data_IF_746799838223
#
_entry.id   IF_746799838223
#
_cell.length_a   1.000
_cell.length_b   1.000
_cell.length_c   1.000
_cell.angle_alpha   90.00
_cell.angle_beta   90.00
_cell.angle_gamma   90.00
#
_symmetry.space_group_name_H-M   'P 1'
#
loop_
_entity.id
_entity.type
_entity.pdbx_description
1 polymer ?
#
# COMPACT_ATOMS: atom_id res chain seq x y z
N UNK A 1 -8.52 29.04 4.57
CA UNK A 1 -9.27 29.21 3.15
C UNK A 1 -8.97 27.72 3.37
N UNK A 2 -9.95 26.88 3.34
CA UNK A 2 -10.10 25.31 2.81
C UNK A 2 -10.04 25.43 1.12
N UNK A 3 -8.90 25.13 0.48
CA UNK A 3 -8.68 25.14 -0.94
C UNK A 3 -9.77 23.88 -1.24
N UNK A 4 -10.56 23.53 -2.27
CA UNK A 4 -11.64 22.63 -2.67
C UNK A 4 -10.66 21.75 -3.68
N UNK A 5 -9.49 21.49 -3.70
CA UNK A 5 -9.27 20.94 -4.96
C UNK A 5 -8.91 19.90 -4.29
N UNK A 6 -8.67 19.46 -2.94
CA UNK A 6 -7.93 17.94 -2.90
C UNK A 6 -8.71 17.29 -1.12
N UNK A 7 -8.61 16.04 -1.79
CA UNK A 7 -9.88 15.30 -1.00
C UNK A 7 -9.10 14.93 -0.32
N UNK A 8 -7.75 13.84 -0.13
CA UNK A 8 -7.07 13.38 0.63
C UNK A 8 -5.20 13.06 -0.01
N UNK A 9 -4.38 13.63 0.91
CA UNK A 9 -3.20 13.52 0.70
C UNK A 9 -2.48 12.69 1.53
N UNK A 10 -1.67 12.21 0.96
CA UNK A 10 -0.24 11.17 1.91
C UNK A 10 0.79 11.92 2.12
N UNK A 11 1.13 12.23 3.10
CA UNK A 11 2.62 12.60 3.33
C UNK A 11 3.55 11.45 3.78
N UNK A 12 4.18 11.93 3.85
CA UNK A 12 5.67 10.63 4.21
C UNK A 12 7.01 11.81 5.22
N UNK A 13 7.89 10.79 5.49
CA UNK A 13 8.88 11.05 6.35
C UNK A 13 10.04 10.99 6.37
N UNK A 14 11.39 10.78 6.29
CA UNK A 14 12.52 10.21 6.22
C UNK A 14 13.30 9.91 8.18
N UNK A 15 13.80 9.25 8.20
CA UNK A 15 14.98 9.06 9.27
C UNK A 15 16.18 8.19 8.50
N UNK A 16 17.36 9.37 8.43
CA UNK A 16 18.46 8.91 8.41
C UNK A 16 19.10 8.33 9.12
N UNK A 17 19.90 7.09 9.10
CA UNK A 17 20.74 6.59 10.02
C UNK A 17 21.79 6.20 9.47
N UNK A 18 22.82 6.53 9.88
CA UNK A 18 24.87 6.66 10.36
C UNK A 18 24.85 5.31 10.99
N UNK A 19 25.20 4.88 10.41
CA UNK A 19 26.15 3.48 11.34
C UNK A 19 27.77 3.43 11.30
N UNK A 20 29.00 3.52 12.26
CA UNK A 20 30.37 3.06 11.66
C UNK A 20 30.58 2.62 11.22
N UNK A 21 29.92 0.98 10.86
CA UNK A 21 30.32 -0.15 10.54
C UNK A 21 29.34 -0.22 9.24
N UNK A 22 29.47 -1.12 8.17
CA UNK A 22 28.66 -1.16 6.80
C UNK A 22 27.67 -1.73 7.54
N UNK A 23 26.49 -2.05 6.94
CA UNK A 23 25.24 -2.45 7.29
C UNK A 23 25.15 -4.00 5.89
N UNK A 24 25.04 -5.36 6.97
CA UNK A 24 24.69 -6.27 6.54
C UNK A 24 23.48 -6.11 6.42
N UNK A 25 23.31 -6.00 4.61
CA UNK A 25 21.63 -6.23 4.11
C UNK A 25 21.45 -7.68 4.18
N UNK A 26 22.28 -8.80 3.97
CA UNK A 26 21.97 -10.29 4.29
C UNK A 26 20.86 -10.62 5.84
N UNK A 27 22.13 -10.43 6.26
CA UNK A 27 21.77 -10.66 7.64
C UNK A 27 20.24 -9.44 8.04
N UNK A 28 20.33 -8.38 7.40
CA UNK A 28 19.19 -7.50 8.18
C UNK A 28 18.18 -8.35 7.52
N UNK A 29 17.97 -8.65 6.33
CA UNK A 29 16.60 -9.40 5.43
C UNK A 29 16.64 -10.80 5.98
N UNK A 30 17.21 -11.82 6.53
CA UNK A 30 17.11 -12.84 7.60
C UNK A 30 15.87 -12.65 9.15
N UNK A 31 16.17 -11.04 9.52
CA UNK A 31 15.49 -10.67 10.57
C UNK A 31 14.22 -10.29 10.17
N UNK A 32 14.41 -9.55 9.09
CA UNK A 32 12.88 -8.88 8.66
C UNK A 32 12.36 -10.16 8.20
N UNK A 33 12.49 -10.84 7.95
CA UNK A 33 11.50 -12.82 7.44
C UNK A 33 11.32 -12.66 8.65
N UNK A 34 12.33 -13.07 9.50
CA UNK A 34 11.49 -13.82 10.66
C UNK A 34 10.29 -12.69 11.14
N UNK A 35 10.63 -11.49 11.45
CA UNK A 35 9.71 -10.52 11.97
C UNK A 35 8.83 -10.58 11.52
N UNK A 36 8.40 -10.77 9.74
CA UNK A 36 7.42 -10.39 8.88
C UNK A 36 6.80 -11.80 8.23
N UNK A 37 6.86 -12.93 8.57
CA UNK A 37 6.79 -14.04 7.99
C UNK A 37 5.63 -13.96 6.99
N UNK A 38 4.34 -13.02 7.07
CA UNK A 38 3.54 -13.13 6.05
C UNK A 38 3.41 -11.87 5.29
N UNK A 39 4.62 -10.98 5.25
CA UNK A 39 4.20 -9.65 4.50
C UNK A 39 5.11 -10.86 2.81
N UNK A 40 4.82 -9.12 1.88
CA UNK A 40 5.92 -9.53 0.85
C UNK A 40 7.13 -8.69 1.28
N UNK A 41 8.63 -9.67 1.88
CA UNK A 41 9.52 -9.16 1.70
C UNK A 41 10.29 -9.39 0.48
N UNK A 42 10.88 -8.19 0.42
CA UNK A 42 11.74 -7.49 -0.99
C UNK A 42 13.28 -7.45 -0.28
N UNK A 43 13.86 -7.96 -1.14
CA UNK A 43 15.82 -7.46 -1.55
C UNK A 43 16.17 -7.07 -2.55
N UNK A 44 16.24 -6.31 -2.98
CA UNK A 44 16.53 -5.42 -4.40
C UNK A 44 18.02 -4.59 -4.17
N UNK A 45 18.97 -4.99 -5.28
CA UNK A 45 20.54 -4.50 -5.95
C UNK A 45 19.57 -3.48 -6.62
N UNK A 46 20.55 -1.99 -6.45
CA UNK A 46 20.41 -1.11 -7.28
C UNK A 46 21.51 -0.38 -7.88
N UNK A 47 21.26 0.26 -8.47
CA UNK A 47 22.78 0.37 -9.57
C UNK A 47 24.08 0.74 -9.08
N UNK A 48 23.72 2.22 -7.97
CA UNK A 48 24.49 2.52 -6.86
C UNK A 48 25.04 1.74 -6.01
N UNK A 49 24.78 0.43 -6.22
CA UNK A 49 25.46 -0.49 -5.08
C UNK A 49 24.84 -0.38 -3.93
N UNK A 50 23.74 0.12 -3.52
CA UNK A 50 22.88 0.03 -2.53
C UNK A 50 21.71 -1.12 -2.30
N UNK A 51 20.88 -0.99 -1.40
CA UNK A 51 19.90 -1.99 -1.56
C UNK A 51 18.58 -1.53 -0.58
N UNK A 52 17.72 -1.49 -1.66
CA UNK A 52 16.46 -1.76 -1.54
C UNK A 52 15.29 -2.74 -0.72
N UNK A 53 15.02 -2.57 0.51
CA UNK A 53 14.90 -3.60 1.34
C UNK A 53 13.71 -3.26 2.08
N UNK A 54 12.57 -4.23 2.37
CA UNK A 54 11.50 -4.07 3.31
C UNK A 54 10.65 -5.14 3.32
N UNK A 55 9.43 -5.31 3.99
CA UNK A 55 8.49 -6.37 4.12
C UNK A 55 6.98 -5.24 4.03
N UNK A 56 6.62 -5.24 3.23
CA UNK A 56 5.38 -4.47 2.29
C UNK A 56 4.40 -5.87 2.55
N UNK A 57 3.07 -5.11 3.25
CA UNK A 57 1.80 -5.99 3.62
C UNK A 57 0.85 -5.65 2.67
N UNK A 58 0.93 -4.84 1.71
CA UNK A 58 0.33 -4.64 0.88
C UNK A 58 0.76 -5.05 -1.05
N UNK A 59 -0.48 -5.98 -1.76
CA UNK A 59 -0.38 -6.66 -2.66
C UNK A 59 -1.23 -5.36 -3.76
N UNK A 60 0.08 -4.77 -4.37
CA UNK A 60 -0.72 -3.95 -5.33
C UNK A 60 -1.55 -4.94 -6.79
N UNK A 61 -0.64 -5.64 -7.28
CA UNK A 61 -0.94 -6.48 -8.47
C UNK A 61 -0.02 -7.86 -7.99
N UNK A 62 -0.62 -9.01 -8.47
CA UNK A 62 -0.56 -10.52 -8.80
C UNK A 62 -1.50 -10.37 -9.97
N UNK A 63 -0.73 -11.04 -11.02
CA UNK A 63 -1.14 -11.98 -12.14
C UNK A 63 -1.15 -13.39 -12.55
N UNK A 64 -2.02 -14.08 -12.59
CA UNK A 64 -1.68 -15.54 -12.65
C UNK A 64 -2.60 -15.86 -14.04
N UNK A 65 -2.11 -16.26 -15.10
CA UNK A 65 -2.82 -16.56 -16.34
C UNK A 65 -3.53 -14.94 -16.53
N UNK A 66 -5.08 -15.10 -16.79
CA UNK A 66 -5.81 -14.40 -16.92
C UNK A 66 -6.37 -13.68 -15.34
N UNK A 67 -6.34 -14.39 -14.71
CA UNK A 67 -6.58 -14.16 -13.33
C UNK A 67 -5.69 -13.21 -13.09
N UNK A 68 -6.39 -12.10 -12.32
CA UNK A 68 -5.18 -10.66 -11.46
C UNK A 68 -6.17 -10.89 -10.19
N UNK A 69 -5.22 -10.14 -8.99
CA UNK A 69 -6.18 -10.48 -7.91
C UNK A 69 -4.75 -8.76 -7.30
N UNK A 70 -5.71 -7.85 -6.12
CA UNK A 70 -5.01 -7.03 -5.37
C UNK A 70 -5.24 -6.95 -4.01
N UNK A 71 -4.72 -6.32 -3.39
CA UNK A 71 -5.20 -6.25 -1.94
C UNK A 71 -4.61 -4.76 -1.21
N UNK A 72 -5.55 -3.71 -1.75
CA UNK A 72 -5.34 -2.17 -1.11
C UNK A 72 -5.84 -2.27 0.53
N UNK A 73 -4.84 -1.15 1.18
CA UNK A 73 -4.69 -1.05 2.47
C UNK A 73 -4.78 0.09 2.45
N UNK A 74 -6.18 0.78 3.58
CA UNK A 74 -6.39 2.14 3.72
C UNK A 74 -6.94 1.90 5.11
N UNK A 75 -6.11 2.87 6.22
CA UNK A 75 -6.86 3.03 7.21
C UNK A 75 -6.20 1.83 8.55
N UNK A 76 -5.75 2.78 9.54
CA UNK A 76 -4.93 1.69 10.21
C UNK A 76 -5.34 2.10 11.85
N UNK A 77 -4.73 1.00 12.60
CA UNK A 77 -4.65 1.39 14.29
C UNK A 77 -3.63 0.24 15.01
N UNK A 78 -3.02 0.87 15.83
CA UNK A 78 -1.88 0.48 16.28
C UNK A 78 -2.61 -0.80 17.15
N UNK A 79 -1.79 -2.24 16.88
CA UNK A 79 -1.70 -3.45 17.55
C UNK A 79 -1.70 -3.10 18.89
N UNK A 80 -2.24 -4.02 20.42
CA UNK A 80 -1.59 -3.76 21.16
C UNK A 80 -1.07 -5.19 22.00
N UNK A 81 -0.28 -5.04 23.07
CA UNK A 81 0.04 -5.85 23.38
C UNK A 81 -0.79 -6.79 24.71
N UNK A 82 -1.83 -6.58 24.85
CA UNK A 82 -2.89 -7.28 25.38
C UNK A 82 -4.07 -7.69 24.43
N UNK A 83 -4.40 -8.52 24.24
CA UNK A 83 -5.36 -9.64 23.06
C UNK A 83 -7.05 -8.92 23.14
N UNK A 84 -7.45 -8.45 24.58
CA UNK A 84 -8.76 -7.92 24.96
C UNK A 84 -8.98 -6.18 23.83
N UNK A 85 -7.48 -5.32 24.60
CA UNK A 85 -7.25 -4.44 23.81
C UNK A 85 -6.95 -4.33 22.01
N UNK A 86 -6.08 -4.64 21.88
CA UNK A 86 -5.90 -5.61 20.51
C UNK A 86 -6.98 -5.24 19.60
N UNK A 87 -7.75 -6.68 20.06
CA UNK A 87 -9.15 -7.01 19.40
C UNK A 87 -10.30 -5.79 19.06
N UNK A 88 -10.56 -5.04 20.56
CA UNK A 88 -11.25 -3.59 20.60
C UNK A 88 -10.40 -2.33 19.64
N UNK A 89 -9.39 -2.32 19.23
CA UNK A 89 -8.66 -1.57 18.39
C UNK A 89 -8.54 -2.05 16.72
N UNK A 90 -8.56 -3.38 16.77
CA UNK A 90 -9.30 -3.53 15.24
C UNK A 90 -10.90 -3.03 15.06
N UNK A 91 -11.48 -3.90 16.18
CA UNK A 91 -13.61 -3.03 16.12
C UNK A 91 -13.17 -1.80 15.97
N UNK A 92 -12.66 -0.85 16.90
CA UNK A 92 -12.90 0.32 16.46
C UNK A 92 -12.46 0.91 15.09
N UNK A 93 -10.92 0.31 14.04
CA UNK A 93 -11.03 0.40 12.97
C UNK A 93 -12.16 0.39 12.26
N UNK A 94 -12.63 -0.92 12.35
CA UNK A 94 -13.62 -1.58 10.73
C UNK A 94 -14.66 -0.53 11.58
N UNK A 95 -14.98 0.24 13.01
CA UNK A 95 -16.39 1.00 12.92
C UNK A 95 -16.29 2.82 12.77
N UNK A 96 -14.82 3.01 12.36
CA UNK A 96 -14.57 4.47 12.43
C UNK A 96 -15.04 4.62 11.35
N UNK A 97 -15.78 5.89 10.75
CA UNK A 97 -15.96 6.29 9.83
C UNK A 97 -15.17 6.58 8.80
N UNK A 98 -13.85 7.87 9.50
CA UNK A 98 -13.24 8.95 8.68
C UNK A 98 -12.40 7.03 8.40
N UNK A 99 -11.50 6.22 8.44
CA UNK A 99 -10.85 4.85 7.85
C UNK A 99 -12.08 4.02 7.06
N UNK A 100 -12.83 3.84 6.99
CA UNK A 100 -13.53 3.41 6.36
C UNK A 100 -13.82 4.19 4.65
N UNK A 101 -14.37 5.91 4.94
CA UNK A 101 -14.46 6.21 4.00
C UNK A 101 -13.39 6.78 2.85
N UNK A 102 -12.16 6.97 3.85
CA UNK A 102 -10.57 6.62 3.00
C UNK A 102 -10.38 5.86 2.27
N UNK A 103 -10.79 4.11 2.61
CA UNK A 103 -10.64 3.14 2.62
C UNK A 103 -11.42 2.89 1.04
N UNK A 104 -12.90 3.57 1.03
CA UNK A 104 -13.66 3.46 -0.01
C UNK A 104 -13.17 4.05 -1.15
N UNK A 105 -13.12 5.21 -0.52
CA UNK A 105 -12.38 6.25 -1.86
C UNK A 105 -10.92 5.12 -2.25
N UNK A 106 -10.50 4.51 -2.25
CA UNK A 106 -8.97 3.62 -2.81
C UNK A 106 -9.92 2.60 -3.52
N UNK A 107 -10.91 1.72 -2.67
CA UNK A 107 -11.22 0.70 -3.61
C UNK A 107 -12.39 1.14 -5.24
N UNK A 108 -13.25 2.32 -4.46
CA UNK A 108 -13.99 3.42 -5.99
C UNK A 108 -13.25 3.60 -6.91
N UNK A 109 -11.96 3.93 -6.69
CA UNK A 109 -11.20 4.25 -7.91
C UNK A 109 -10.17 3.46 -8.65
N UNK A 110 -10.11 1.72 -7.57
CA UNK A 110 -9.52 0.94 -8.43
C UNK A 110 -10.47 0.01 -9.07
N UNK A 111 -12.00 0.62 -8.78
CA UNK A 111 -13.22 0.01 -9.77
C UNK A 111 -13.16 0.30 -10.66
N UNK A 112 -12.99 1.54 -10.68
CA UNK A 112 -13.29 2.99 -12.11
C UNK A 112 -12.23 2.42 -13.56
N UNK A 113 -11.05 2.15 -12.67
CA UNK A 113 -9.79 2.01 -13.48
C UNK A 113 -9.38 0.41 -14.30
N UNK A 114 -10.01 -0.79 -13.46
CA UNK A 114 -10.45 -2.08 -13.45
C UNK A 114 -11.51 -2.48 -13.98
N UNK A 115 -12.39 -2.08 -13.64
CA UNK A 115 -13.72 -2.60 -14.75
C UNK A 115 -13.72 -2.54 -16.34
N UNK A 116 -13.02 -1.47 -16.77
CA UNK A 116 -12.95 -1.13 -18.74
C UNK A 116 -11.86 -2.46 -19.21
N UNK A 117 -10.74 -2.79 -18.14
CA UNK A 117 -9.77 -3.67 -18.47
C UNK A 117 -10.23 -5.14 -18.00
N UNK A 118 -10.46 -5.34 -17.05
CA UNK A 118 -11.35 -6.73 -16.95
C UNK A 118 -12.86 -7.53 -17.87
N UNK A 119 -12.85 -8.56 -17.64
CA UNK A 119 -13.90 -9.63 -17.87
C UNK A 119 -15.00 -9.76 -16.76
N UNK A 120 -14.19 -10.11 -15.92
CA UNK A 120 -14.88 -10.24 -14.76
C UNK A 120 -14.15 -9.17 -13.24
N UNK A 121 -15.11 -8.77 -12.70
CA UNK A 121 -14.09 -8.18 -11.14
C UNK A 121 -15.01 -8.07 -10.42
N UNK A 122 -14.84 -8.96 -8.91
CA UNK A 122 -15.36 -8.89 -7.56
C UNK A 122 -14.49 -7.95 -6.62
N UNK A 123 -15.36 -7.08 -5.84
CA UNK A 123 -14.64 -6.53 -4.65
C UNK A 123 -16.15 -6.62 -4.04
N UNK A 124 -15.62 -7.15 -2.71
CA UNK A 124 -16.43 -7.15 -1.69
C UNK A 124 -16.87 -5.37 -1.19
N UNK A 125 -18.42 -5.53 -0.55
CA UNK A 125 -18.94 -4.56 -0.58
C UNK A 125 -18.08 -3.82 1.17
N UNK A 126 -17.57 -4.04 1.87
CA UNK A 126 -17.03 -3.60 2.97
C UNK A 126 -15.63 -4.40 3.24
N UNK A 127 -14.73 -3.46 3.72
CA UNK A 127 -13.34 -4.42 4.07
C UNK A 127 -13.18 -5.20 5.01
N UNK A 128 -12.30 -6.20 5.02
CA UNK A 128 -12.03 -7.18 5.92
C UNK A 128 -10.79 -6.39 7.16
N UNK A 129 -10.53 -6.71 8.12
CA UNK A 129 -9.37 -6.63 9.28
C UNK A 129 -8.31 -7.27 8.46
N UNK A 130 -6.76 -6.86 8.60
CA UNK A 130 -5.73 -7.74 8.58
C UNK A 130 -4.89 -7.26 9.41
N UNK A 131 -3.51 -7.95 9.76
CA UNK A 131 -2.94 -7.66 10.99
C UNK A 131 -1.47 -7.69 10.28
N UNK A 132 0.07 -6.75 10.59
CA UNK A 132 0.90 -7.01 10.48
C UNK A 132 1.08 -7.05 12.16
N UNK A 133 3.20 -7.45 11.99
CA UNK A 133 3.36 -7.36 13.57
C UNK A 133 3.03 -5.41 14.45
N UNK A 134 2.68 -4.89 14.05
CA UNK A 134 2.69 -3.35 14.33
C UNK A 134 1.66 -2.77 14.30
N UNK A 135 0.64 -3.35 12.95
CA UNK A 135 -1.01 -2.45 12.77
C UNK A 135 -1.68 -3.56 12.66
N UNK A 136 -3.04 -3.16 13.23
CA UNK A 136 -4.09 -3.22 11.65
C UNK A 136 -4.55 -2.34 10.74
N UNK A 137 -5.16 -3.11 9.59
CA UNK A 137 -5.82 -2.75 8.38
C UNK A 137 -6.78 -2.81 8.20
N UNK A 138 -7.32 -1.86 7.14
CA UNK A 138 -8.83 -2.20 6.46
C UNK A 138 -8.07 -2.88 5.09
N UNK A 139 -8.58 -3.82 4.58
CA UNK A 139 -8.23 -4.70 3.54
C UNK A 139 -9.27 -4.67 2.74
N UNK A 140 -9.50 -4.79 1.29
CA UNK A 140 -10.53 -5.00 0.44
C UNK A 140 -10.08 -5.96 -0.64
N UNK A 141 -9.69 -7.33 -1.37
CA UNK A 141 -9.59 -7.94 -1.67
C UNK A 141 -10.54 -7.88 -3.02
N UNK A 142 -9.54 -7.75 -4.14
CA UNK A 142 -9.90 -7.45 -5.46
C UNK A 142 -9.44 -8.39 -6.25
N UNK A 143 -10.48 -9.13 -7.03
CA UNK A 143 -9.53 -10.19 -7.94
C UNK A 143 -10.86 -10.10 -9.01
N UNK A 144 -9.95 -10.35 -10.39
CA UNK A 144 -10.69 -10.71 -11.81
C UNK A 144 -10.26 -11.04 -12.78
N UNK A 145 -10.29 -11.06 -13.76
CA UNK A 145 -9.87 -12.06 -15.33
C UNK A 145 -9.90 -10.89 -15.59
N UNK A 146 -8.67 -10.22 -16.22
CA UNK A 146 -7.91 -9.55 -16.70
C UNK A 146 -8.12 -9.48 -18.86
N UNK A 147 -8.50 -8.65 -19.09
CA UNK A 147 -9.07 -8.77 -21.32
C UNK A 147 -7.56 -8.78 -21.49
N UNK A 148 -7.65 -9.30 -22.79
CA UNK A 148 -6.38 -9.79 -23.80
C UNK A 148 -5.42 -8.74 -23.71
N UNK A 149 -3.96 -9.07 -24.18
CA UNK A 149 -2.67 -8.56 -24.31
C UNK A 149 -2.24 -7.80 -22.80
N UNK A 150 -3.18 -7.71 -21.60
CA UNK A 150 -2.86 -7.30 -20.13
C UNK A 150 -1.76 -8.01 -19.75
N UNK A 151 -0.69 -7.83 -19.14
CA UNK A 151 0.51 -8.26 -18.25
C UNK A 151 0.50 -7.73 -17.09
N UNK A 152 0.84 -8.31 -16.29
CA UNK A 152 1.03 -7.77 -14.58
C UNK A 152 1.38 -6.71 -14.62
N UNK A 153 2.69 -5.54 -15.31
CA UNK A 153 3.00 -4.76 -15.49
C UNK A 153 2.03 -3.33 -16.00
N UNK A 154 1.12 -3.96 -16.75
CA UNK A 154 0.22 -2.65 -17.63
C UNK A 154 -0.24 -2.83 -16.55
N UNK A 155 -1.04 -3.66 -16.11
CA UNK A 155 -2.30 -3.58 -14.72
C UNK A 155 -1.58 -2.87 -13.44
N UNK A 156 -0.61 -3.14 -13.14
CA UNK A 156 0.25 -2.86 -11.94
C UNK A 156 0.60 -1.00 -12.45
N UNK A 157 1.08 -0.12 -13.43
CA UNK A 157 1.46 0.59 -14.15
C UNK A 157 -0.47 1.58 -13.93
N UNK A 158 -1.12 0.97 -14.15
CA UNK A 158 -2.33 1.81 -14.12
C UNK A 158 -3.03 1.74 -13.03
N UNK A 159 -2.79 1.37 -12.05
CA UNK A 159 -2.68 1.58 -10.59
C UNK A 159 -2.29 2.18 -10.28
N UNK A 160 -0.96 2.66 -10.09
CA UNK A 160 0.22 3.00 -9.57
C UNK A 160 0.00 4.73 -9.85
N UNK A 161 0.42 5.32 -8.93
CA UNK A 161 -0.02 5.30 -7.24
C UNK A 161 -1.15 5.05 -6.85
N UNK A 162 -1.70 3.97 -6.19
CA UNK A 162 -3.27 4.15 -5.27
C UNK A 162 -3.34 5.78 -4.79
N UNK A 163 -4.56 5.68 -4.44
CA UNK A 163 -4.92 6.98 -3.24
C UNK A 163 -4.56 6.43 -1.88
N UNK A 164 -3.70 4.81 -1.41
CA UNK A 164 -3.40 5.08 -0.23
C UNK A 164 -1.62 5.55 -0.30
N UNK A 165 -1.24 5.77 -1.17
CA UNK A 165 0.48 6.30 -1.79
C UNK A 165 0.09 7.72 -1.68
N UNK A 166 -0.51 8.40 -2.72
CA UNK A 166 -0.59 9.50 -2.94
C UNK A 166 -1.73 10.44 -2.42
N UNK A 167 -3.39 10.23 -2.77
CA UNK A 167 -4.14 10.77 -2.79
C UNK A 167 -5.29 11.03 -3.69
N UNK A 168 -6.32 12.34 -3.63
CA UNK A 168 -7.22 12.29 -4.25
C UNK A 168 -8.21 13.45 -4.37
N UNK A 169 -7.67 13.87 -6.23
CA UNK A 169 -7.40 13.65 -7.18
C UNK A 169 -5.94 13.36 -7.16
N UNK A 170 -5.70 12.58 -8.09
CA UNK A 170 -3.93 12.20 -8.01
C UNK A 170 -3.01 13.51 -8.34
N UNK A 171 -3.55 14.09 -9.26
CA UNK A 171 -2.46 15.24 -9.59
C UNK A 171 -2.65 16.62 -8.53
N UNK A 172 -3.25 16.77 -8.42
CA UNK A 172 -3.85 17.54 -7.20
C UNK A 172 -3.03 17.05 -5.86
N UNK A 173 -3.11 15.81 -5.66
CA UNK A 173 -2.52 16.11 -4.29
C UNK A 173 -0.80 15.18 -4.61
N UNK A 174 -0.13 15.13 -5.51
CA UNK A 174 1.25 14.74 -6.56
C UNK A 174 1.84 16.48 -5.97
N UNK A 175 0.75 17.20 -6.69
CA UNK A 175 1.37 18.73 -6.27
C UNK A 175 1.90 19.34 -4.84
N UNK A 176 0.11 19.02 -4.33
CA UNK A 176 0.66 19.38 -3.14
C UNK A 176 2.05 18.44 -2.11
N UNK A 177 1.85 17.07 -2.43
CA UNK A 177 3.06 16.53 -2.01
C UNK A 177 4.43 17.21 -2.42
N UNK A 178 4.21 17.57 -3.78
CA UNK A 178 5.95 18.00 -3.61
C UNK A 178 6.37 19.63 -3.70
N UNK A 179 5.10 19.92 -2.48
CA UNK A 179 5.11 21.70 -2.08
C UNK A 179 5.05 21.51 -0.58
N UNK A 180 4.96 20.04 0.04
CA UNK A 180 4.90 20.26 1.64
C UNK A 180 6.18 19.16 1.78
N UNK A 181 6.59 17.97 1.18
CA UNK A 181 8.00 17.09 1.38
C UNK A 181 9.25 17.79 0.85
N UNK A 182 9.61 18.15 1.89
CA UNK A 182 11.19 18.77 1.66
C UNK A 182 12.27 17.61 0.99
N UNK A 183 12.00 16.52 0.20
CA UNK A 183 12.61 15.88 -0.36
C UNK A 183 12.12 14.69 -1.44
N UNK A 184 12.57 14.34 -2.34
CA UNK A 184 12.29 13.09 -3.12
C UNK A 184 11.85 11.77 -2.71
N UNK A 185 11.04 11.28 -3.10
CA UNK A 185 10.37 9.87 -2.83
C UNK A 185 11.39 8.99 -2.92
N UNK A 186 11.75 9.24 -4.21
CA UNK A 186 12.51 8.19 -5.39
C UNK A 186 11.66 6.61 -5.49
N UNK A 187 12.89 5.79 -4.67
CA UNK A 187 11.58 4.05 -5.01
C UNK A 187 10.34 4.45 -3.78
N UNK A 188 10.47 5.05 -2.81
CA UNK A 188 9.94 4.73 -1.76
C UNK A 188 8.25 5.60 -2.10
N UNK A 189 7.30 4.23 -2.04
CA UNK A 189 6.42 4.52 -2.23
C UNK A 189 5.64 3.99 -3.80
N UNK A 190 7.25 3.47 -4.03
CA UNK A 190 6.99 2.78 -5.61
C UNK A 190 6.34 1.36 -5.55
N UNK A 191 6.71 0.66 -6.61
CA UNK A 191 6.33 -1.05 -6.90
C UNK A 191 7.81 -1.73 -6.83
N UNK A 192 7.16 -3.04 -6.20
CA UNK A 192 8.76 -3.67 -6.07
C UNK A 192 8.42 -5.18 -6.91
N UNK A 193 8.89 -6.05 -7.49
CA UNK A 193 8.59 -7.69 -7.82
C UNK A 193 8.82 -7.63 -9.40
#
# INVERSE_FOLDING_TARGET
PATPQVNKVVLSRLIDIATDKQIDSSALMERLIAQNPASFNFHVPLEDGGVLLGASPELLLRKEGAHFSSLPLAGSARRQPDDVLDREAGTKLLASEKDRHEHDLVTQAMKTILEPRSHHLTMPASPQLITTPTLWHLATPVEGDARENENALTLACLLHPTQALSGFPHQAAKELIAELEPFDRELFGGIVG
#
